data_IF_778257451707
#
_entry.id   IF_778257451707
#
_cell.length_a   1.000
_cell.length_b   1.000
_cell.length_c   1.000
_cell.angle_alpha   90.00
_cell.angle_beta   90.00
_cell.angle_gamma   90.00
#
_symmetry.space_group_name_H-M   'P 1'
#
loop_
_entity.id
_entity.type
_entity.pdbx_description
1 polymer ?
#
# COMPACT_ATOMS: atom_id res chain seq x y z
N UNK A 1 4.15 21.22 5.23
CA UNK A 1 3.38 19.66 5.07
C UNK A 1 3.32 19.09 7.19
N UNK A 2 2.09 19.23 6.99
CA UNK A 2 1.40 18.45 8.33
C UNK A 2 1.53 16.93 8.28
N UNK A 3 1.76 16.67 9.72
CA UNK A 3 2.37 14.93 9.83
C UNK A 3 0.75 14.34 9.34
N UNK A 4 0.21 14.88 9.21
CA UNK A 4 -1.29 14.14 8.45
C UNK A 4 -1.05 13.96 7.48
N UNK A 5 -0.46 14.53 6.83
CA UNK A 5 -0.31 14.41 4.92
C UNK A 5 0.18 12.53 4.52
N UNK A 6 0.46 12.03 5.81
CA UNK A 6 1.14 11.03 4.67
C UNK A 6 -0.03 9.46 5.90
N UNK A 7 -1.16 10.14 6.59
CA UNK A 7 -1.75 9.28 7.17
C UNK A 7 -2.57 7.93 6.19
N UNK A 8 -2.68 8.24 4.89
CA UNK A 8 -2.91 7.17 3.82
C UNK A 8 -1.52 6.20 4.20
N UNK A 9 -0.71 6.32 4.52
CA UNK A 9 0.71 5.20 4.68
C UNK A 9 -0.01 3.90 5.94
N UNK A 10 -0.30 4.37 7.15
CA UNK A 10 -0.88 3.60 7.96
C UNK A 10 -1.71 2.62 7.68
N UNK A 11 -2.82 2.21 7.21
CA UNK A 11 -3.51 1.41 7.33
C UNK A 11 -3.18 0.39 6.22
N UNK A 12 -2.25 0.58 5.25
CA UNK A 12 -2.19 -0.27 4.63
C UNK A 12 -0.89 -1.22 5.35
N UNK A 13 0.16 -0.41 6.17
CA UNK A 13 0.99 -1.01 6.48
C UNK A 13 0.68 -1.42 7.53
N UNK A 14 -0.19 -1.13 8.31
CA UNK A 14 -0.86 -2.17 9.28
C UNK A 14 -2.04 -3.45 8.89
N UNK A 15 -2.22 -3.46 7.79
CA UNK A 15 -2.79 -4.94 6.97
C UNK A 15 -1.71 -5.55 6.89
N UNK A 16 -1.07 -4.92 6.19
CA UNK A 16 0.29 -6.37 6.04
C UNK A 16 1.16 -6.51 7.04
N UNK A 17 1.14 -5.89 7.79
CA UNK A 17 1.82 -6.27 8.86
C UNK A 17 0.76 -7.32 9.87
N UNK A 18 -0.47 -7.45 10.15
CA UNK A 18 -1.24 -8.50 10.77
C UNK A 18 -1.30 -9.16 9.64
N UNK A 19 -1.17 -8.85 8.43
CA UNK A 19 -0.72 -9.98 7.05
C UNK A 19 -0.21 -11.01 6.73
N UNK A 20 0.92 -10.41 7.45
CA UNK A 20 2.39 -11.04 7.19
C UNK A 20 2.32 -12.02 8.76
N UNK A 21 1.68 -11.36 9.71
CA UNK A 21 2.15 -11.71 11.39
C UNK A 21 1.42 -12.99 11.77
N UNK A 22 0.05 -12.94 11.34
CA UNK A 22 -0.97 -13.95 11.70
C UNK A 22 -1.11 -14.96 10.81
N UNK A 23 -0.59 -14.86 9.05
CA UNK A 23 -0.16 -15.97 8.63
C UNK A 23 0.64 -17.17 8.88
N UNK A 24 0.71 -18.61 8.36
CA UNK A 24 1.36 -19.79 9.30
C UNK A 24 1.92 -19.36 7.58
N UNK A 25 1.29 -19.17 6.38
CA UNK A 25 1.74 -19.41 5.26
C UNK A 25 3.20 -19.06 4.69
N UNK A 26 3.36 -17.92 5.20
CA UNK A 26 5.08 -17.34 5.44
C UNK A 26 5.99 -17.74 5.93
N UNK A 27 7.04 -18.22 5.88
CA UNK A 27 8.01 -18.70 6.32
C UNK A 27 8.88 -17.28 7.78
N UNK A 28 9.30 -17.23 8.18
CA UNK A 28 10.18 -16.18 9.28
C UNK A 28 10.73 -14.97 8.43
N UNK A 29 11.68 -15.56 7.69
CA UNK A 29 12.49 -14.64 6.65
C UNK A 29 11.22 -14.55 5.98
N UNK A 30 10.57 -14.48 4.80
CA UNK A 30 9.69 -13.86 4.34
C UNK A 30 8.94 -12.79 4.75
N UNK A 31 8.83 -13.00 6.41
CA UNK A 31 8.15 -11.92 6.88
C UNK A 31 8.96 -11.10 7.67
N UNK A 32 10.34 -11.08 7.88
CA UNK A 32 11.13 -10.01 7.70
C UNK A 32 11.59 -9.27 6.67
N UNK A 33 11.93 -9.76 5.61
CA UNK A 33 11.86 -9.12 4.19
C UNK A 33 11.13 -8.14 3.88
N UNK A 34 9.44 -8.93 4.21
CA UNK A 34 8.14 -7.93 4.21
C UNK A 34 8.28 -6.80 5.04
N UNK A 35 8.60 -6.98 6.07
CA UNK A 35 8.63 -5.99 7.64
C UNK A 35 9.43 -4.74 6.58
N UNK A 36 10.69 -5.33 6.47
CA UNK A 36 12.08 -4.66 6.25
C UNK A 36 11.63 -4.06 4.79
N UNK A 37 11.10 -4.08 3.46
CA UNK A 37 10.68 -3.38 2.65
C UNK A 37 9.54 -2.02 2.87
N UNK A 38 8.64 -2.54 3.93
CA UNK A 38 7.51 -1.51 3.77
C UNK A 38 8.19 -0.57 4.70
N UNK A 39 9.13 -0.72 5.58
CA UNK A 39 9.37 0.11 6.53
C UNK A 39 10.47 1.05 5.62
N UNK A 40 11.01 0.77 4.46
CA UNK A 40 12.35 1.36 4.44
C UNK A 40 11.66 1.71 2.46
N UNK A 41 10.64 1.52 2.22
CA UNK A 41 9.72 1.83 0.88
C UNK A 41 9.38 3.51 1.73
N UNK A 42 8.17 3.22 3.16
CA UNK A 42 8.05 4.41 3.92
C UNK A 42 9.14 5.72 4.20
N UNK A 43 10.02 4.97 4.47
CA UNK A 43 10.94 6.13 4.80
C UNK A 43 12.06 6.53 3.32
N UNK A 44 11.89 5.85 2.20
CA UNK A 44 12.25 6.73 1.36
C UNK A 44 11.45 7.20 0.57
N UNK A 45 9.78 6.82 0.75
CA UNK A 45 9.02 7.65 0.34
C UNK A 45 8.87 9.27 1.18
N UNK A 46 8.78 9.28 2.14
CA UNK A 46 8.96 10.27 2.72
C UNK A 46 9.89 11.31 2.55
N UNK A 47 11.43 10.66 2.52
CA UNK A 47 12.37 11.37 2.54
C UNK A 47 12.41 12.27 1.36
N UNK A 48 11.83 11.45 0.39
CA UNK A 48 11.96 11.98 -1.25
C UNK A 48 10.57 12.95 -1.52
N UNK A 49 9.59 12.56 -0.79
CA UNK A 49 8.20 13.87 -0.72
C UNK A 49 8.41 15.25 -0.33
N UNK A 50 9.28 14.99 0.59
CA UNK A 50 9.71 16.27 1.80
C UNK A 50 10.58 16.95 0.96
N UNK A 51 11.69 15.96 0.04
CA UNK A 51 12.54 16.94 -0.73
C UNK A 51 11.98 17.77 -2.02
N UNK A 52 11.30 16.92 -2.29
CA UNK A 52 10.44 17.51 -3.80
C UNK A 52 9.54 18.76 -2.78
N UNK A 53 8.57 19.09 -2.00
CA UNK A 53 8.49 19.89 -1.04
C UNK A 53 9.77 20.99 -0.96
N UNK A 54 10.40 20.78 -0.15
CA UNK A 54 11.98 21.71 0.25
C UNK A 54 12.53 22.34 -1.09
N UNK A 55 12.36 21.66 -2.12
CA UNK A 55 12.71 22.27 -3.54
C UNK A 55 11.74 23.42 -4.08
N UNK A 56 10.45 22.99 -4.38
CA UNK A 56 9.49 23.63 -5.07
C UNK A 56 8.07 24.13 -4.32
N UNK A 57 8.29 23.49 -3.30
CA UNK A 57 6.68 24.28 -2.77
C UNK A 57 6.86 25.56 -2.00
N UNK A 58 6.98 26.72 -2.85
CA UNK A 58 7.20 28.27 -2.44
C UNK A 58 6.33 28.95 -2.99
N UNK A 59 5.51 29.47 -2.84
CA UNK A 59 4.73 30.38 -3.44
C UNK A 59 5.00 31.72 -4.71
N UNK A 60 4.60 31.48 -5.85
CA UNK A 60 3.81 31.04 -6.26
C UNK A 60 3.98 29.44 -6.51
N UNK A 61 3.36 28.09 -6.12
CA UNK A 61 3.58 26.96 -6.63
C UNK A 61 3.92 26.62 -8.02
N UNK A 62 5.17 26.52 -8.22
CA UNK A 62 5.65 26.13 -9.49
C UNK A 62 4.82 24.53 -10.40
N UNK A 63 4.58 24.55 -11.53
CA UNK A 63 3.99 23.43 -12.20
C UNK A 63 5.03 22.42 -12.11
N UNK A 64 5.83 22.36 -11.96
CA UNK A 64 7.09 21.18 -11.88
C UNK A 64 6.95 20.67 -10.20
N UNK A 65 6.69 21.15 -9.19
CA UNK A 65 5.98 20.91 -7.96
C UNK A 65 4.63 19.65 -8.23
N UNK A 66 3.87 19.94 -8.88
CA UNK A 66 3.40 19.18 -9.00
C UNK A 66 3.42 18.09 -9.75
N UNK A 67 3.79 18.06 -10.77
CA UNK A 67 4.90 16.92 -11.80
C UNK A 67 5.06 16.20 -11.15
N UNK A 68 6.69 16.57 -10.26
CA UNK A 68 7.66 15.33 -9.78
C UNK A 68 6.88 14.80 -8.32
N UNK A 69 5.60 15.87 -7.42
CA UNK A 69 5.02 15.25 -6.45
C UNK A 69 4.00 13.65 -6.76
N UNK A 70 3.48 14.17 -7.99
CA UNK A 70 2.50 13.19 -8.56
C UNK A 70 2.78 12.11 -9.32
N UNK A 71 4.00 12.12 -9.91
CA UNK A 71 4.92 11.26 -10.82
C UNK A 71 5.70 10.59 -9.19
N UNK A 72 6.08 10.69 -8.26
CA UNK A 72 6.61 9.69 -7.43
C UNK A 72 4.96 9.69 -6.30
N UNK A 73 4.20 10.06 -6.72
CA UNK A 73 3.25 9.20 -5.49
C UNK A 73 2.57 7.74 -6.56
N UNK A 74 2.80 8.47 -7.76
CA UNK A 74 2.36 7.10 -8.34
C UNK A 74 3.15 6.04 -8.28
N UNK A 75 4.49 6.28 -8.55
CA UNK A 75 5.99 5.09 -8.05
C UNK A 75 5.44 4.67 -6.82
N UNK A 76 5.02 5.61 -5.92
CA UNK A 76 4.91 4.66 -4.56
C UNK A 76 3.60 3.97 -4.30
N UNK A 77 2.68 4.46 -5.34
CA UNK A 77 1.24 3.54 -4.78
C UNK A 77 1.99 2.32 -5.66
N UNK A 78 2.05 2.16 -6.89
CA UNK A 78 2.66 0.75 -7.20
C UNK A 78 3.23 0.13 -6.51
N UNK A 79 4.72 0.41 -5.64
CA UNK A 79 5.42 0.22 -4.93
C UNK A 79 5.02 -0.25 -3.64
N UNK A 80 3.81 0.35 -3.35
CA UNK A 80 2.77 -0.08 -2.10
C UNK A 80 2.21 -1.37 -2.68
N UNK A 81 1.09 -1.62 -3.56
CA UNK A 81 -0.36 -1.66 -4.09
C UNK A 81 0.00 -3.53 -4.29
N UNK A 82 1.42 -3.40 -5.11
CA UNK A 82 1.49 -4.41 -5.85
C UNK A 82 2.31 -5.85 -5.15
N UNK A 83 3.41 -5.71 -4.26
CA UNK A 83 3.56 -6.50 -2.92
C UNK A 83 2.43 -6.91 -1.99
N UNK A 84 1.74 -5.67 -1.45
CA UNK A 84 0.48 -6.03 -0.61
C UNK A 84 -0.55 -6.82 -1.49
N UNK A 85 -0.82 -6.87 -2.98
CA UNK A 85 -1.56 -7.74 -3.57
C UNK A 85 -1.10 -9.00 -3.64
N UNK A 86 0.24 -8.92 -4.08
CA UNK A 86 1.01 -10.84 -3.93
C UNK A 86 0.87 -11.37 -2.86
N UNK A 87 1.16 -10.53 -1.87
CA UNK A 87 0.78 -11.37 -0.30
C UNK A 87 -0.55 -11.63 -0.12
N UNK A 88 -1.82 -10.32 -0.71
CA UNK A 88 -3.18 -11.06 -0.80
C UNK A 88 -3.73 -12.23 -1.43
N UNK A 89 -2.98 -12.44 -2.44
CA UNK A 89 -3.59 -13.39 -3.44
C UNK A 89 -2.60 -14.52 -2.95
N UNK A 90 -1.85 -14.62 -2.49
CA UNK A 90 -0.81 -15.77 -1.84
C UNK A 90 -1.79 -16.20 -0.30
N UNK A 91 -2.50 -15.60 0.09
CA UNK A 91 -3.39 -15.70 1.69
C UNK A 91 -4.96 -16.27 1.13
N UNK A 92 -5.21 -15.71 -0.26
CA UNK A 92 -6.44 -16.25 -0.74
C UNK A 92 -6.46 -17.34 -1.10
N UNK A 93 -5.45 -17.93 -1.95
CA UNK A 93 -5.24 -18.72 -2.45
C UNK A 93 -5.12 -20.22 -1.92
N UNK A 94 -3.86 -19.68 -0.61
CA UNK A 94 -3.57 -20.66 0.52
C UNK A 94 -4.35 -21.52 0.97
N UNK A 95 -6.07 -20.26 1.61
CA UNK A 95 -6.46 -20.58 2.50
C UNK A 95 -8.27 -21.68 1.32
N UNK A 96 -8.19 -21.12 -0.16
CA UNK A 96 -8.99 -21.84 -1.01
C UNK A 96 -8.66 -22.99 -1.21
N UNK A 97 -7.22 -23.61 -0.84
CA UNK A 97 -6.76 -24.87 -0.89
C UNK A 97 -7.22 -25.74 0.11
N UNK A 98 -7.25 -25.21 1.71
CA UNK A 98 -7.78 -25.74 2.37
C UNK A 98 -8.95 -25.90 2.92
N UNK A 99 -9.98 -25.55 2.26
CA UNK A 99 -11.26 -25.25 2.40
C UNK A 99 -12.10 -26.61 1.55
N UNK A 100 -12.92 -27.53 2.03
CA UNK A 100 -12.82 -28.48 1.11
C UNK A 100 -14.65 -28.26 1.14
N UNK A 101 -15.17 -27.55 1.82
CA UNK A 101 -16.48 -27.08 2.08
C UNK A 101 -17.04 -25.99 0.80
N UNK A 102 -18.25 -25.85 0.09
CA UNK A 102 -18.59 -25.39 -0.50
C UNK A 102 -19.07 -23.40 -0.43
N UNK A 103 -19.98 -23.57 0.82
CA UNK A 103 -19.58 -22.61 1.39
C UNK A 103 -18.37 -22.16 1.94
N UNK A 104 -17.85 -22.69 2.40
CA UNK A 104 -16.59 -22.03 2.66
C UNK A 104 -15.76 -21.46 1.68
N UNK A 105 -15.73 -22.24 0.42
CA UNK A 105 -15.17 -21.82 -0.76
C UNK A 105 -15.94 -20.13 -1.21
N UNK A 106 -17.49 -20.44 -1.07
CA UNK A 106 -18.31 -18.88 -1.46
C UNK A 106 -17.88 -17.98 -0.83
N UNK A 107 -17.78 -18.09 0.41
CA UNK A 107 -17.04 -16.87 1.60
C UNK A 107 -15.51 -16.74 1.40
N UNK A 108 -15.04 -17.60 1.02
CA UNK A 108 -13.49 -17.26 0.59
C UNK A 108 -13.02 -16.27 -0.56
N UNK A 109 -14.24 -16.78 -2.00
CA UNK A 109 -14.46 -15.92 -3.02
C UNK A 109 -14.73 -14.57 -2.54
N UNK A 110 -15.79 -14.23 -1.98
CA UNK A 110 -16.49 -13.19 -1.01
C UNK A 110 -15.66 -12.13 -0.77
N UNK A 111 -15.08 -13.01 0.47
CA UNK A 111 -13.39 -12.05 1.00
C UNK A 111 -12.49 -11.74 -0.43
N UNK A 112 -12.08 -12.74 -0.94
CA UNK A 112 -11.38 -12.07 -2.30
C UNK A 112 -11.98 -11.13 -2.73
N UNK A 113 -13.01 -10.43 -3.48
CA UNK A 113 -13.81 -9.34 -3.78
C UNK A 113 -14.08 -8.50 -3.14
N UNK A 114 -14.13 -8.08 -1.44
CA UNK A 114 -14.37 -7.39 -0.43
C UNK A 114 -12.89 -6.59 -0.79
N UNK A 115 -11.70 -7.62 -0.78
CA UNK A 115 -10.25 -7.40 -0.40
C UNK A 115 -9.91 -6.54 -1.59
N UNK A 116 -10.26 -7.06 -2.81
CA UNK A 116 -10.28 -6.29 -3.98
C UNK A 116 -10.79 -4.71 -4.32
N UNK A 117 -11.72 -4.89 -3.73
CA UNK A 117 -12.59 -3.39 -3.87
C UNK A 117 -11.81 -2.58 -2.83
N UNK A 118 -11.28 -2.78 -1.26
CA UNK A 118 -10.37 -2.00 -0.75
C UNK A 118 -9.26 -1.97 -1.02
N UNK A 119 -8.41 -2.92 -1.99
CA UNK A 119 -7.11 -2.21 -2.06
C UNK A 119 -7.45 -1.12 -3.20
N UNK A 120 -8.57 -1.01 -4.10
CA UNK A 120 -8.54 -0.14 -4.88
C UNK A 120 -9.22 1.34 -4.65
N UNK A 121 -10.04 1.08 -3.10
CA UNK A 121 -10.67 2.06 -2.80
C UNK A 121 -9.25 2.95 -2.08
N UNK A 122 -8.13 2.18 -1.52
CA UNK A 122 -7.15 3.06 -0.77
C UNK A 122 -6.28 3.35 -2.01
N UNK A 123 -6.29 2.63 -3.22
CA UNK A 123 -5.76 3.25 -4.11
C UNK A 123 -6.35 5.24 -4.94
N UNK A 124 -7.40 4.85 -4.75
CA UNK A 124 -7.80 5.61 -5.40
C UNK A 124 -7.74 7.21 -3.68
N UNK A 125 -8.08 6.71 -2.31
CA UNK A 125 -7.63 7.83 -1.54
C UNK A 125 -6.13 8.23 -1.19
N UNK A 126 -5.09 7.05 -1.70
CA UNK A 126 -3.68 7.45 -1.37
C UNK A 126 -3.25 8.35 -2.64
N UNK A 127 -3.84 8.26 -3.79
CA UNK A 127 -3.56 9.02 -4.89
C UNK A 127 -4.20 10.47 -4.63
N UNK A 128 -5.28 10.98 -4.32
CA UNK A 128 -6.25 11.58 -3.89
C UNK A 128 -5.21 12.30 -2.76
N UNK A 129 -4.56 12.22 -2.14
CA UNK A 129 -3.91 12.86 -0.73
C UNK A 129 -2.86 12.72 -1.00
N UNK A 130 -2.08 12.25 -1.79
CA UNK A 130 -0.22 12.21 -1.78
C UNK A 130 0.11 12.72 -3.34
N UNK A 131 -0.53 12.36 -4.14
CA UNK A 131 -0.22 12.34 -5.64
C UNK A 131 -1.38 13.53 -5.99
N UNK A 132 -2.25 14.12 -5.85
CA UNK A 132 -2.89 15.00 -6.42
C UNK A 132 -2.71 16.54 -7.07
N UNK A 133 -2.87 16.91 -7.95
CA UNK A 133 -2.61 18.25 -9.07
C UNK A 133 -3.98 18.69 -8.78
N UNK A 134 -3.86 20.49 -8.59
CA UNK A 134 -5.13 21.02 -8.60
C UNK A 134 -5.00 21.69 -10.35
#
# INVERSE_FOLDING_TARGET
>A
MEVGDYFPLVPLLVVVAVALHRSRVFPNIIKYIGYGYFIVLTLVFIIVRERISYLYEHPPIPDIYWEKNSDWSEIGLLLYLVPTTVIFLILCFSWFKREKDLKGKILMFLFFVVGLVLLFVYAFFFSMTLGYSP
#
